data_IF_526300762524
#
_entry.id   IF_526300762524
#
_cell.length_a   1.000
_cell.length_b   1.000
_cell.length_c   1.000
_cell.angle_alpha   90.00
_cell.angle_beta   90.00
_cell.angle_gamma   90.00
#
_symmetry.space_group_name_H-M   'P 1'
#
loop_
_entity.id
_entity.type
_entity.pdbx_description
1 polymer ?
#
# COMPACT_ATOMS: atom_id res chain seq x y z
N UNK A 1 -3.91 1.47 -17.37
CA UNK A 1 -2.70 1.90 -17.95
C UNK A 1 -2.17 1.76 -16.52
N UNK A 2 -1.03 1.08 -16.06
CA UNK A 2 -0.76 1.93 -14.62
C UNK A 2 0.38 2.76 -14.49
N UNK A 3 -0.43 3.98 -13.96
CA UNK A 3 0.66 4.73 -13.55
C UNK A 3 1.48 4.96 -11.79
N UNK A 4 2.42 5.72 -11.63
CA UNK A 4 3.56 5.42 -10.71
C UNK A 4 3.80 6.55 -10.11
N UNK A 5 3.78 7.12 -8.95
CA UNK A 5 3.95 9.05 -8.77
C UNK A 5 4.71 8.77 -7.35
N UNK A 6 5.63 9.10 -7.16
CA UNK A 6 6.14 9.71 -5.86
C UNK A 6 5.72 10.58 -4.77
N UNK A 7 5.49 10.11 -3.95
CA UNK A 7 4.25 10.93 -2.93
C UNK A 7 5.62 11.68 -1.85
N UNK A 8 6.94 11.26 -1.36
CA UNK A 8 7.96 11.42 -1.09
C UNK A 8 9.02 10.63 -1.17
N UNK A 9 10.20 11.13 -0.36
CA UNK A 9 11.52 10.19 -0.77
C UNK A 9 11.75 8.46 -0.34
N UNK A 10 10.17 8.24 0.67
CA UNK A 10 9.98 7.27 0.86
C UNK A 10 8.56 6.68 0.89
N UNK A 11 8.21 6.94 -0.04
CA UNK A 11 6.42 6.90 -0.36
C UNK A 11 6.28 7.07 -2.28
N UNK A 12 5.70 5.83 -2.54
CA UNK A 12 5.44 5.65 -3.83
C UNK A 12 3.67 5.46 -4.28
N UNK A 13 3.06 6.15 -4.66
CA UNK A 13 1.89 5.44 -5.00
C UNK A 13 1.36 4.74 -6.65
N UNK A 14 0.87 3.99 -6.68
CA UNK A 14 0.28 3.83 -7.77
C UNK A 14 -1.09 3.25 -8.39
N UNK A 15 -1.47 3.14 -9.07
CA UNK A 15 -2.66 3.48 -9.68
C UNK A 15 -3.11 2.91 -10.88
N UNK A 16 -4.20 2.28 -11.23
CA UNK A 16 -4.55 1.92 -12.50
C UNK A 16 -6.47 1.81 -12.95
N UNK A 17 -7.22 2.29 -13.52
CA UNK A 17 -8.48 2.61 -13.81
C UNK A 17 -9.01 1.04 -13.70
N UNK A 18 -8.46 -0.09 -13.84
CA UNK A 18 -9.08 -1.85 -13.65
C UNK A 18 -9.39 -2.00 -11.72
N UNK A 19 -8.09 -0.72 -11.17
CA UNK A 19 -8.56 -1.24 -9.88
C UNK A 19 -9.67 -0.96 -8.84
N UNK A 20 -10.69 -1.40 -9.06
CA UNK A 20 -12.22 -0.82 -8.01
C UNK A 20 -12.18 -1.95 -7.35
N UNK A 21 -13.01 -1.51 -5.92
CA UNK A 21 -13.65 -2.52 -5.39
C UNK A 21 -15.27 -1.86 -5.20
N UNK A 22 -16.53 -2.80 -4.93
CA UNK A 22 -17.58 -3.19 -5.22
C UNK A 22 -18.30 -2.88 -3.94
N UNK A 23 -19.54 -2.18 -3.10
CA UNK A 23 -19.91 -2.46 -2.43
C UNK A 23 -21.19 -3.34 -2.35
N UNK A 24 -21.50 -3.17 -3.58
CA UNK A 24 -22.59 -4.76 -3.69
C UNK A 24 -23.50 -3.63 -4.75
N UNK A 25 -23.92 -1.92 -4.32
CA UNK A 25 -24.42 -0.98 -4.29
C UNK A 25 -24.04 0.23 -4.43
N UNK A 26 -24.43 1.00 -5.51
CA UNK A 26 -23.76 2.60 -6.21
C UNK A 26 -22.43 1.74 -7.00
N UNK A 27 -22.18 2.88 -7.65
CA UNK A 27 -20.95 3.03 -8.39
C UNK A 27 -19.77 2.44 -7.87
N UNK A 28 -18.69 1.98 -8.53
CA UNK A 28 -17.53 1.08 -7.94
C UNK A 28 -16.24 2.28 -7.46
N UNK A 29 -15.74 1.76 -6.53
CA UNK A 29 -14.75 2.74 -6.17
C UNK A 29 -13.55 2.27 -6.31
N UNK A 30 -12.74 3.14 -7.09
CA UNK A 30 -11.30 3.23 -7.53
C UNK A 30 -10.55 3.13 -6.40
N UNK A 31 -9.26 2.09 -6.66
CA UNK A 31 -8.78 2.21 -5.42
C UNK A 31 -6.85 2.22 -6.06
N UNK A 32 -5.84 2.62 -5.36
CA UNK A 32 -4.81 2.71 -5.58
C UNK A 32 -4.02 2.49 -4.00
N UNK A 33 -2.74 1.73 -4.44
CA UNK A 33 -1.72 1.26 -3.57
C UNK A 33 -0.92 2.41 -3.44
N UNK A 34 -0.73 2.52 -2.03
CA UNK A 34 0.86 3.06 -1.11
C UNK A 34 1.74 2.44 -1.09
N UNK A 35 2.64 2.45 -0.91
CA UNK A 35 4.21 1.60 -1.14
C UNK A 35 5.01 2.83 -0.29
N UNK A 36 5.08 2.55 1.07
CA UNK A 36 6.19 3.01 2.06
C UNK A 36 6.97 2.12 2.78
N UNK A 37 8.51 3.06 2.49
CA UNK A 37 9.45 2.56 2.78
C UNK A 37 9.22 2.63 4.54
N UNK A 38 9.76 1.96 5.39
CA UNK A 38 9.75 2.22 6.73
C UNK A 38 10.92 1.73 7.58
N UNK A 39 11.57 2.65 7.99
CA UNK A 39 12.79 2.25 9.09
C UNK A 39 12.05 1.46 10.50
N UNK A 40 12.42 0.32 10.10
CA UNK A 40 11.89 -0.78 11.45
C UNK A 40 13.09 -0.29 12.52
N UNK A 41 13.85 0.26 12.87
CA UNK A 41 14.92 1.00 13.91
C UNK A 41 15.84 -0.47 14.45
N UNK A 42 15.27 -1.68 14.04
CA UNK A 42 15.69 -2.86 14.14
C UNK A 42 16.99 -3.50 13.62
N UNK A 43 18.12 -2.36 13.80
CA UNK A 43 19.26 -2.14 12.84
C UNK A 43 19.82 -3.81 13.78
N UNK A 44 19.42 -4.71 13.44
CA UNK A 44 19.99 -6.03 14.30
C UNK A 44 21.37 -6.46 13.46
N UNK A 45 22.51 -5.80 13.96
CA UNK A 45 23.99 -5.84 13.36
C UNK A 45 24.77 -6.02 12.18
N UNK A 46 23.39 -6.27 11.30
CA UNK A 46 23.82 -6.64 9.40
C UNK A 46 23.09 -5.48 8.94
N UNK A 47 22.98 -4.63 9.32
CA UNK A 47 22.43 -3.32 8.41
C UNK A 47 20.90 -3.31 7.38
N UNK A 48 19.89 -4.41 7.97
CA UNK A 48 18.74 -4.57 7.14
C UNK A 48 17.68 -3.74 8.31
N UNK A 49 17.45 -2.34 7.93
CA UNK A 49 16.57 -1.51 8.58
C UNK A 49 15.03 -1.08 8.07
N UNK A 50 15.26 -1.51 6.73
CA UNK A 50 13.98 -0.89 5.99
C UNK A 50 12.78 -2.01 5.31
N UNK A 51 11.72 -1.69 5.84
CA UNK A 51 10.45 -2.96 5.08
C UNK A 51 10.09 -1.99 3.95
N UNK A 52 9.16 -2.74 3.05
CA UNK A 52 7.79 -1.97 2.44
C UNK A 52 6.62 -2.30 2.91
N UNK A 53 6.10 -1.46 3.61
CA UNK A 53 4.33 -1.24 4.20
C UNK A 53 3.32 -0.84 2.90
N UNK A 54 2.79 -1.89 2.88
CA UNK A 54 1.62 -1.51 1.62
C UNK A 54 0.31 -1.48 1.87
N UNK A 55 -0.34 0.02 1.61
CA UNK A 55 -1.40 0.27 2.23
C UNK A 55 -2.31 0.70 0.77
N UNK A 56 -3.85 -0.25 0.73
CA UNK A 56 -4.69 -0.07 -0.55
C UNK A 56 -5.41 1.88 0.37
N UNK A 57 -5.93 2.97 -0.59
CA UNK A 57 -6.36 3.90 -0.09
C UNK A 57 -7.25 4.07 -1.83
N UNK A 58 -8.73 5.08 -1.59
CA UNK A 58 -9.48 5.19 -2.80
C UNK A 58 -8.63 5.84 -3.46
N UNK A 59 -9.08 6.35 -5.11
CA UNK A 59 -8.21 7.24 -6.01
C UNK A 59 -8.58 8.14 -5.78
N UNK A 60 -8.16 9.51 -5.83
CA UNK A 60 -8.83 10.82 -5.60
C UNK A 60 -10.34 11.33 -6.11
N UNK A 61 -10.20 10.85 -7.28
CA UNK A 61 -11.74 10.60 -7.71
C UNK A 61 -12.77 9.89 -7.09
N UNK A 62 -12.37 9.28 -6.27
CA UNK A 62 -13.29 8.07 -5.24
C UNK A 62 -13.31 8.16 -4.22
N UNK A 63 -12.40 9.19 -3.37
CA UNK A 63 -11.87 9.92 -1.88
C UNK A 63 -13.19 10.68 -1.74
N UNK A 64 -13.93 10.92 -0.51
CA UNK A 64 -14.72 11.33 0.09
C UNK A 64 -14.13 13.04 0.02
N UNK A 65 -15.04 14.11 -0.28
CA UNK A 65 -14.32 15.52 -0.58
C UNK A 65 -14.65 15.86 0.47
N UNK A 66 -14.57 15.82 1.64
CA UNK A 66 -14.22 16.45 3.22
C UNK A 66 -12.74 15.96 3.37
N UNK A 67 -12.32 14.81 2.92
CA UNK A 67 -11.00 14.54 3.32
C UNK A 67 -9.75 15.45 2.26
N UNK A 68 -10.30 15.71 1.09
CA UNK A 68 -9.26 16.51 -0.12
C UNK A 68 -9.39 18.01 0.43
N UNK A 69 -10.47 18.09 0.96
CA UNK A 69 -10.73 19.81 1.48
C UNK A 69 -10.01 19.89 2.38
N UNK A 70 -9.62 19.16 3.30
CA UNK A 70 -8.90 19.32 5.21
C UNK A 70 -7.59 19.55 4.37
N UNK A 71 -7.24 18.59 3.27
CA UNK A 71 -5.39 18.61 2.51
C UNK A 71 -5.26 19.83 2.21
N UNK A 72 -6.61 20.66 1.15
CA UNK A 72 -6.42 21.92 0.91
C UNK A 72 -6.14 23.23 1.36
N UNK A 73 -6.84 22.98 2.08
CA UNK A 73 -7.16 24.01 4.09
C UNK A 73 -5.60 24.06 4.85
N UNK A 74 -4.94 22.72 4.87
CA UNK A 74 -3.68 22.48 4.83
C UNK A 74 -2.27 22.84 4.14
N UNK A 75 -2.78 23.78 2.57
CA UNK A 75 -1.49 24.08 1.86
C UNK A 75 -1.17 22.74 0.84
N UNK A 76 -2.11 21.29 0.97
CA UNK A 76 -1.52 20.31 -0.11
C UNK A 76 -2.62 20.63 -1.56
N UNK A 77 -1.67 21.31 -2.74
CA UNK A 77 -2.39 21.72 -3.68
C UNK A 77 -2.50 20.82 -4.76
N UNK A 78 -1.39 19.95 -4.59
CA UNK A 78 -1.18 18.78 -5.82
C UNK A 78 -1.91 17.70 -5.68
N UNK A 79 -2.48 16.90 -6.76
CA UNK A 79 -2.81 15.33 -6.03
C UNK A 79 -2.40 14.51 -5.43
N UNK A 80 -0.79 14.44 -5.55
CA UNK A 80 0.10 14.01 -4.99
C UNK A 80 0.49 14.11 -3.61
N UNK A 81 -0.07 15.43 -3.12
CA UNK A 81 0.06 16.15 -1.65
C UNK A 81 -1.41 15.60 -1.07
N UNK A 82 -2.46 15.54 -1.60
CA UNK A 82 -3.24 15.29 -1.16
C UNK A 82 -3.66 13.69 -1.08
N UNK A 83 -3.14 12.89 -1.90
CA UNK A 83 -3.10 11.48 -1.54
C UNK A 83 -2.03 11.16 -0.26
N UNK A 84 -0.99 11.80 -0.44
CA UNK A 84 -0.10 12.04 0.90
C UNK A 84 -1.05 12.49 2.25
N UNK A 85 -1.71 13.12 2.22
CA UNK A 85 -2.11 13.37 3.23
C UNK A 85 -3.53 12.34 3.77
N UNK A 86 -4.07 12.18 2.63
CA UNK A 86 -5.42 11.29 2.90
C UNK A 86 -4.56 10.07 3.90
N UNK A 87 -3.51 9.56 3.17
CA UNK A 87 -2.72 8.33 3.47
C UNK A 87 -1.77 8.27 5.14
N UNK A 88 -1.22 9.80 5.48
CA UNK A 88 -0.74 10.08 6.49
C UNK A 88 -2.09 10.07 7.78
N UNK A 89 -3.05 10.90 7.44
CA UNK A 89 -3.74 11.53 8.17
C UNK A 89 -4.76 10.40 8.71
N UNK A 90 -5.16 9.42 7.36
CA UNK A 90 -6.52 8.35 7.69
C UNK A 90 -6.34 7.50 7.81
N UNK A 91 -4.88 6.75 7.06
CA UNK A 91 -3.91 5.59 6.95
C UNK A 91 -4.91 4.84 5.16
N UNK A 92 -4.73 3.73 5.48
CA UNK A 92 -5.21 2.52 4.64
C UNK A 92 -5.40 1.52 4.92
N UNK A 93 -5.55 0.18 3.90
CA UNK A 93 -6.00 -1.12 4.37
C UNK A 93 -4.88 -1.86 4.06
N UNK A 94 -3.42 -2.17 4.95
CA UNK A 94 -2.58 -2.79 4.91
C UNK A 94 -2.79 -4.08 4.37
N UNK A 95 -2.15 -4.67 3.25
CA UNK A 95 -1.87 -5.80 2.57
C UNK A 95 -0.15 -6.09 2.76
N UNK A 96 -0.26 -7.67 3.00
CA UNK A 96 1.27 -8.16 2.54
C UNK A 96 1.29 -8.34 1.14
N UNK A 97 2.04 -7.15 0.37
CA UNK A 97 2.37 -7.60 -0.86
C UNK A 97 4.05 -8.57 -1.19
N UNK A 98 4.70 -8.64 0.10
CA UNK A 98 5.39 -10.01 -0.22
C UNK A 98 4.63 -11.20 -0.32
N UNK A 99 3.36 -11.58 0.07
CA UNK A 99 2.24 -12.83 -0.18
C UNK A 99 2.53 -12.82 -1.82
N UNK A 100 2.24 -11.83 -2.73
CA UNK A 100 1.67 -11.81 -4.04
C UNK A 100 3.35 -12.31 -4.85
N UNK A 101 4.38 -12.99 -3.79
CA UNK A 101 5.25 -13.61 -5.10
C UNK A 101 5.08 -14.69 -6.02
N UNK A 102 5.37 -14.49 -7.30
CA UNK A 102 5.33 -15.68 -8.01
C UNK A 102 5.58 -17.16 -7.67
N UNK A 103 5.17 -17.86 -7.58
CA UNK A 103 5.39 -19.25 -7.15
C UNK A 103 6.84 -19.50 -7.51
N UNK A 104 7.47 -19.33 -8.81
CA UNK A 104 9.36 -18.89 -9.29
C UNK A 104 10.48 -18.42 -8.79
N UNK A 105 9.62 -17.52 -7.53
CA UNK A 105 10.49 -16.99 -7.17
C UNK A 105 10.82 -17.69 -5.99
N UNK A 106 10.30 -18.78 -5.32
CA UNK A 106 10.80 -19.70 -4.02
C UNK A 106 12.22 -20.64 -4.72
N UNK A 107 12.51 -20.29 -6.10
CA UNK A 107 13.77 -20.62 -6.33
C UNK A 107 14.45 -20.25 -7.18
N UNK A 108 15.49 -19.29 -6.32
CA UNK A 108 16.53 -18.65 -6.89
C UNK A 108 16.81 -17.12 -7.37
N UNK A 109 15.25 -16.89 -7.46
CA UNK A 109 14.91 -16.01 -8.39
C UNK A 109 15.03 -14.04 -7.16
N UNK A 110 14.87 -14.22 -6.53
CA UNK A 110 14.73 -13.32 -5.41
C UNK A 110 15.65 -13.16 -5.19
N UNK A 111 17.32 -13.80 -4.97
CA UNK A 111 18.69 -13.24 -4.73
C UNK A 111 19.14 -12.71 -6.12
N UNK A 112 18.57 -12.54 -6.78
CA UNK A 112 19.46 -11.58 -7.67
C UNK A 112 18.78 -10.07 -8.32
N UNK A 113 17.59 -9.75 -7.41
CA UNK A 113 17.26 -8.42 -7.51
C UNK A 113 17.34 -7.55 -6.70
N UNK A 114 17.83 -7.52 -4.88
CA UNK A 114 18.34 -7.04 -3.61
C UNK A 114 18.88 -7.72 -3.28
N UNK A 115 19.92 -7.21 -2.65
CA UNK A 115 20.36 -7.99 -1.37
C UNK A 115 19.34 -7.79 -0.29
N UNK A 116 18.85 -8.72 -0.47
CA UNK A 116 17.12 -8.60 0.62
C UNK A 116 17.35 -9.86 1.86
N UNK A 117 16.78 -9.32 2.93
CA UNK A 117 16.51 -10.37 4.10
C UNK A 117 15.03 -10.95 4.00
N UNK A 118 14.35 -12.22 3.74
CA UNK A 118 13.22 -12.45 4.20
C UNK A 118 12.73 -13.15 6.15
N UNK A 119 12.45 -11.97 6.48
CA UNK A 119 11.94 -12.42 8.01
C UNK A 119 10.35 -12.38 8.51
N UNK A 120 10.20 -12.98 9.28
CA UNK A 120 9.18 -12.94 9.92
C UNK A 120 8.84 -11.34 11.12
N UNK A 121 7.72 -10.71 10.54
CA UNK A 121 7.53 -9.38 10.99
C UNK A 121 6.13 -9.69 11.58
N UNK A 122 5.67 -9.21 13.04
CA UNK A 122 3.97 -8.90 13.42
C UNK A 122 3.80 -7.99 12.60
N UNK A 123 2.98 -7.94 11.25
CA UNK A 123 2.49 -6.41 10.53
C UNK A 123 1.21 -5.51 12.10
N UNK A 124 1.50 -4.68 11.50
CA UNK A 124 0.19 -3.35 12.32
C UNK A 124 -1.02 -3.90 12.51
N UNK A 125 -1.30 -5.50 11.94
CA UNK A 125 -2.91 -6.13 12.43
C UNK A 125 -2.36 -7.03 13.23
N UNK A 126 -1.10 -7.26 13.97
CA UNK A 126 -1.08 -8.44 15.01
C UNK A 126 -0.82 -9.48 14.02
N UNK A 127 -0.61 -10.04 12.65
CA UNK A 127 -0.35 -11.10 12.14
C UNK A 127 1.14 -11.08 11.91
N UNK A 128 1.40 -12.52 11.89
CA UNK A 128 3.13 -12.79 11.63
C UNK A 128 3.22 -12.68 10.22
N UNK A 129 3.93 -12.03 9.40
CA UNK A 129 3.96 -11.98 8.07
C UNK A 129 5.33 -11.74 7.22
N UNK A 130 5.91 -12.70 6.64
CA UNK A 130 6.86 -13.11 5.96
C UNK A 130 7.15 -11.19 5.32
N UNK A 131 7.86 -10.42 5.45
CA UNK A 131 8.42 -9.39 4.76
C UNK A 131 9.73 -9.20 4.82
N UNK A 132 10.13 -8.68 3.35
CA UNK A 132 11.64 -8.00 2.92
C UNK A 132 12.08 -7.34 3.58
N UNK A 133 13.32 -7.15 4.07
CA UNK A 133 13.92 -6.36 4.49
C UNK A 133 15.52 -5.75 3.37
N UNK A 134 15.27 -4.42 3.43
CA UNK A 134 16.61 -3.99 2.53
C UNK A 134 17.32 -3.26 3.56
N UNK A 135 18.66 -3.10 3.13
CA UNK A 135 19.49 -1.97 3.36
C UNK A 135 19.36 -0.68 3.81
N UNK A 136 18.55 0.05 2.55
CA UNK A 136 19.26 1.34 2.36
C UNK A 136 17.26 1.71 2.00
N UNK A 137 16.68 3.04 2.03
CA UNK A 137 15.80 2.90 1.48
C UNK A 137 15.87 3.52 0.23
N UNK A 138 17.04 3.84 -0.88
CA UNK A 138 16.73 3.11 -2.06
C UNK A 138 16.70 2.38 -2.96
N UNK A 139 17.73 1.17 -2.04
CA UNK A 139 16.89 0.01 -2.62
C UNK A 139 15.66 0.18 -2.58
N UNK A 140 14.62 0.00 -0.95
CA UNK A 140 13.29 -0.78 -0.72
C UNK A 140 12.48 0.03 -1.49
N UNK A 141 12.25 1.19 -2.74
CA UNK A 141 11.75 2.34 -3.25
C UNK A 141 12.27 1.75 -4.66
N UNK A 142 13.09 1.56 -5.15
CA UNK A 142 13.71 1.21 -6.30
C UNK A 142 12.80 0.08 -6.74
N UNK A 143 13.07 -0.58 -5.36
CA UNK A 143 12.29 -2.61 -5.44
C UNK A 143 11.00 -2.26 -5.76
N UNK A 144 10.34 -1.65 -4.52
CA UNK A 144 8.53 -0.99 -4.74
C UNK A 144 8.68 -0.95 -6.14
N UNK A 145 8.92 0.31 -6.72
CA UNK A 145 8.48 0.42 -7.97
C UNK A 145 8.96 -0.44 -9.31
N UNK A 146 9.76 -1.16 -8.96
CA UNK A 146 10.09 -2.05 -10.40
C UNK A 146 9.92 -3.11 -10.06
N UNK A 147 9.40 -3.71 -9.07
CA UNK A 147 8.72 -5.55 -8.53
C UNK A 147 7.32 -4.97 -8.19
N UNK A 148 7.14 -4.34 -6.80
CA UNK A 148 5.66 -4.55 -6.06
C UNK A 148 4.61 -3.96 -7.43
N UNK A 149 5.21 -2.50 -7.59
CA UNK A 149 4.16 -1.76 -8.25
C UNK A 149 3.58 -2.88 -9.47
N UNK A 150 4.41 -3.43 -10.13
CA UNK A 150 4.39 -4.40 -11.58
C UNK A 150 3.16 -5.74 -11.05
N UNK A 151 3.45 -6.01 -9.90
CA UNK A 151 2.82 -7.60 -9.05
C UNK A 151 1.30 -7.02 -8.27
N UNK A 152 1.50 -5.55 -8.31
CA UNK A 152 0.13 -5.30 -7.64
C UNK A 152 -1.57 -5.68 -8.15
N UNK A 153 -1.54 -5.66 -9.41
CA UNK A 153 -2.58 -6.34 -9.78
C UNK A 153 -3.15 -7.16 -9.61
N UNK A 154 -2.16 -8.40 -9.06
CA UNK A 154 -2.35 -10.10 -8.06
C UNK A 154 -3.62 -9.53 -7.22
N UNK A 155 -3.19 -8.73 -6.68
CA UNK A 155 -3.78 -7.97 -4.92
C UNK A 155 -5.58 -7.97 -5.57
N UNK A 156 -5.33 -6.87 -6.61
CA UNK A 156 -6.91 -6.92 -6.93
C UNK A 156 -7.48 -7.81 -7.60
N UNK A 157 -6.75 -8.99 -7.75
CA UNK A 157 -7.84 -10.14 -8.25
C UNK A 157 -8.15 -10.97 -6.93
N UNK A 158 -7.76 -10.56 -5.49
CA UNK A 158 -8.36 -10.97 -4.60
C UNK A 158 -8.96 -9.77 -3.53
N UNK A 159 -9.44 -8.71 -4.27
CA UNK A 159 -9.42 -7.81 -3.47
C UNK A 159 -10.55 -7.63 -2.54
N UNK A 160 -11.84 -8.60 -2.47
CA UNK A 160 -12.78 -9.05 -1.92
C UNK A 160 -12.03 -9.29 -0.41
N UNK A 161 -11.43 -10.68 -0.67
CA UNK A 161 -10.75 -11.38 0.63
C UNK A 161 -9.73 -10.23 1.25
N UNK A 162 -9.21 -9.74 0.66
CA UNK A 162 -8.14 -8.30 1.26
C UNK A 162 -9.02 -7.42 2.13
N UNK A 163 -9.98 -7.18 1.80
CA UNK A 163 -10.91 -5.80 2.34
C UNK A 163 -11.91 -6.64 3.24
N UNK A 164 -11.78 -8.18 3.27
CA UNK A 164 -12.73 -8.99 4.45
C UNK A 164 -11.75 -9.67 5.64
N UNK A 165 -10.53 -8.73 5.37
CA UNK A 165 -9.55 -9.16 6.22
C UNK A 165 -9.93 -8.46 7.76
N UNK A 166 -9.93 -8.63 8.87
CA UNK A 166 -9.92 -7.95 10.45
C UNK A 166 -8.74 -7.17 10.26
N UNK A 167 -9.07 -5.68 10.47
CA UNK A 167 -8.16 -4.67 10.84
C UNK A 167 -7.92 -4.60 12.57
N UNK A 168 -6.77 -4.40 13.28
CA UNK A 168 -6.94 -4.04 14.39
C UNK A 168 -7.25 -3.49 15.13
N UNK A 169 -7.36 -2.21 14.06
CA UNK A 169 -8.68 -0.89 14.98
C UNK A 169 -9.93 -1.48 15.30
N UNK A 170 -10.15 -2.72 14.62
CA UNK A 170 -11.92 -3.03 14.79
C UNK A 170 -12.57 -3.25 13.48
N UNK A 171 -13.23 -3.92 12.86
CA UNK A 171 -14.10 -3.60 11.46
C UNK A 171 -12.83 -4.35 10.42
N UNK A 172 -13.44 -4.02 9.15
CA UNK A 172 -13.07 -4.90 8.01
C UNK A 172 -12.28 -3.65 7.40
N UNK A 173 -11.55 -4.44 6.08
CA UNK A 173 -10.73 -3.24 5.02
C UNK A 173 -12.31 -2.73 4.23
N UNK A 174 -13.45 -3.45 4.26
CA UNK A 174 -14.36 -2.71 3.70
C UNK A 174 -14.72 -1.51 4.29
N UNK A 175 -14.71 -1.42 5.86
CA UNK A 175 -15.28 -0.43 6.86
C UNK A 175 -14.14 1.41 6.57
N UNK A 176 -13.27 0.62 6.24
CA UNK A 176 -12.22 1.54 6.12
C UNK A 176 -11.97 2.29 4.99
N UNK A 177 -12.17 1.53 3.44
CA UNK A 177 -12.57 1.96 2.40
C UNK A 177 -13.88 2.91 2.67
N UNK A 178 -14.96 2.24 2.75
CA UNK A 178 -16.08 3.01 3.36
C UNK A 178 -16.22 4.38 3.38
N UNK A 179 -15.05 4.22 4.90
CA UNK A 179 -15.27 5.42 5.96
C UNK A 179 -13.90 6.92 4.62
N UNK A 180 -13.39 6.19 3.57
CA UNK A 180 -12.33 7.32 2.96
C UNK A 180 -13.08 7.99 1.80
N UNK A 181 -13.95 6.72 0.95
CA UNK A 181 -14.42 7.10 0.17
C UNK A 181 -16.19 7.86 -0.28
N UNK A 182 -16.11 8.10 -1.31
CA UNK A 182 -17.25 9.19 -1.51
C UNK A 182 -18.92 8.52 -1.32
N UNK A 183 -19.54 8.61 -0.48
CA UNK A 183 -20.97 8.40 -0.35
C UNK A 183 -21.70 7.92 -1.62
N UNK A 184 -21.96 6.84 -1.90
CA UNK A 184 -22.81 6.52 -2.54
C UNK A 184 -24.37 7.30 -2.09
N UNK A 185 -24.71 8.26 -3.30
CA UNK A 185 -26.09 8.81 -2.71
C UNK A 185 -27.12 7.59 -3.53
#
# INVERSE_FOLDING_TARGET
MLDIRTLSESQLYVESDRWQCNFGHGEPVKLGLVLEAVDTGDGDGNGYSYVIDASLIPQPESMDREILQEAIEEGRETVEEQIRYAYECYGGVSVNIDAVQPAKASCGFSSFVAESNIRTRIAGTGEEMETRHFQDLEEAICFARDFYAVYAPVIFGFIDMVLDHPQRAGGTGWDKIRQMAKKAN
#
